data_IF_648117843914
#
_entry.id   IF_648117843914
#
_cell.length_a   1.000
_cell.length_b   1.000
_cell.length_c   1.000
_cell.angle_alpha   90.00
_cell.angle_beta   90.00
_cell.angle_gamma   90.00
#
_symmetry.space_group_name_H-M   'P 1'
#
loop_
_entity.id
_entity.type
_entity.pdbx_description
1 polymer ?
#
# COMPACT_ATOMS: atom_id res chain seq x y z
N UNK A 1 -21.93 22.69 14.74
CA UNK A 1 -21.54 21.04 15.52
C UNK A 1 -20.31 20.73 14.54
N UNK A 2 -19.82 19.41 15.21
CA UNK A 2 -18.53 19.45 14.60
C UNK A 2 -18.97 17.72 13.98
N UNK A 3 -19.07 17.91 12.41
CA UNK A 3 -19.46 16.76 11.93
C UNK A 3 -18.39 15.94 11.67
N UNK A 4 -17.22 16.10 12.02
CA UNK A 4 -15.60 15.16 11.89
C UNK A 4 -15.73 13.71 12.36
N UNK A 5 -16.89 13.71 13.91
CA UNK A 5 -16.77 11.93 14.81
C UNK A 5 -17.80 11.62 14.24
N UNK A 6 -19.08 11.87 13.45
CA UNK A 6 -20.08 11.08 13.03
C UNK A 6 -19.42 10.73 11.77
N UNK A 7 -18.64 11.44 11.20
CA UNK A 7 -17.96 10.94 9.46
C UNK A 7 -16.72 9.81 9.97
N UNK A 8 -16.22 10.25 10.93
CA UNK A 8 -15.08 9.34 11.06
C UNK A 8 -15.15 7.58 11.37
N UNK A 9 -16.78 7.76 12.46
CA UNK A 9 -17.35 6.68 12.88
C UNK A 9 -17.86 5.51 11.20
N UNK A 10 -18.53 6.64 10.68
CA UNK A 10 -19.13 6.07 9.50
C UNK A 10 -18.12 5.74 8.65
N UNK A 11 -17.09 6.16 8.11
CA UNK A 11 -16.03 5.57 8.06
C UNK A 11 -15.23 4.53 8.73
N UNK A 12 -14.70 4.25 9.68
CA UNK A 12 -14.06 3.20 10.37
C UNK A 12 -14.99 2.02 9.79
N UNK A 13 -16.39 2.10 9.85
CA UNK A 13 -16.85 0.81 9.81
C UNK A 13 -16.78 -0.15 8.41
N UNK A 14 -16.71 1.04 7.34
CA UNK A 14 -16.72 0.07 5.96
C UNK A 14 -14.80 -0.03 6.11
N UNK A 15 -13.94 1.12 6.48
CA UNK A 15 -12.45 0.15 6.87
C UNK A 15 -12.70 -1.16 7.16
N UNK A 16 -13.35 -1.52 8.75
CA UNK A 16 -13.38 -2.22 9.21
C UNK A 16 -13.89 -3.53 8.85
N UNK A 17 -14.53 -3.55 7.67
CA UNK A 17 -15.11 -4.55 6.88
C UNK A 17 -13.80 -5.00 6.16
N UNK A 18 -13.76 -3.69 5.08
CA UNK A 18 -12.15 -4.36 4.11
C UNK A 18 -11.00 -4.53 4.42
N UNK A 19 -10.61 -4.10 5.48
CA UNK A 19 -9.84 -4.96 6.72
C UNK A 19 -10.15 -6.11 6.92
N UNK A 20 -11.02 -6.55 7.38
CA UNK A 20 -11.27 -7.84 8.07
C UNK A 20 -11.54 -9.06 6.80
N UNK A 21 -11.71 -8.76 5.46
CA UNK A 21 -11.76 -9.52 4.11
C UNK A 21 -10.28 -9.01 3.61
N UNK A 22 -9.58 -8.19 3.91
CA UNK A 22 -7.91 -8.77 3.71
C UNK A 22 -7.60 -9.38 4.52
N UNK A 23 -7.58 -9.56 5.87
CA UNK A 23 -6.87 -10.45 6.57
C UNK A 23 -7.30 -11.75 6.53
N UNK A 24 -8.89 -12.07 6.08
CA UNK A 24 -8.96 -13.36 5.76
C UNK A 24 -8.34 -13.74 4.42
N UNK A 25 -7.97 -12.65 3.30
CA UNK A 25 -7.13 -13.03 2.24
C UNK A 25 -5.48 -13.16 2.58
N UNK A 26 -5.26 -12.37 3.67
CA UNK A 26 -3.75 -12.89 3.55
C UNK A 26 -3.69 -14.32 4.55
N UNK A 27 -4.01 -14.88 5.32
CA UNK A 27 -4.65 -15.84 5.94
C UNK A 27 -4.73 -17.43 4.66
N UNK A 28 -5.97 -16.81 3.70
CA UNK A 28 -5.85 -17.96 2.54
C UNK A 28 -4.57 -17.93 1.93
N UNK A 29 -4.25 -16.75 1.52
CA UNK A 29 -2.86 -16.53 0.72
C UNK A 29 -1.70 -17.30 1.09
N UNK A 30 -1.49 -17.37 2.44
CA UNK A 30 -0.42 -18.09 3.80
C UNK A 30 -0.47 -19.21 3.51
N UNK A 31 -1.93 -19.96 4.01
CA UNK A 31 -2.24 -21.10 3.21
C UNK A 31 -2.03 -21.95 2.13
N UNK A 32 -2.22 -21.27 1.46
CA UNK A 32 -1.66 -21.92 -0.30
C UNK A 32 -0.59 -21.97 -0.23
N UNK A 33 0.41 -20.56 0.06
CA UNK A 33 1.80 -20.77 -0.09
C UNK A 33 2.17 -22.01 0.76
N UNK A 34 2.36 -22.02 2.08
CA UNK A 34 2.11 -23.25 2.82
C UNK A 34 1.84 -24.40 2.22
N UNK A 35 0.90 -24.88 1.41
CA UNK A 35 0.69 -26.20 0.61
C UNK A 35 1.32 -26.50 -0.71
N UNK A 36 1.35 -25.21 -1.33
CA UNK A 36 2.55 -25.28 -2.55
C UNK A 36 3.83 -25.64 -2.03
N UNK A 37 4.40 -25.38 -1.20
CA UNK A 37 5.91 -25.44 -0.75
C UNK A 37 5.74 -26.71 -0.24
N UNK A 38 4.52 -27.36 0.88
CA UNK A 38 5.06 -29.03 1.51
C UNK A 38 4.63 -29.80 0.37
N UNK A 39 4.20 -29.35 -1.16
CA UNK A 39 3.72 -30.06 -2.15
C UNK A 39 4.92 -30.70 -3.16
N UNK A 40 5.85 -29.26 -3.50
CA UNK A 40 7.27 -28.70 -4.02
C UNK A 40 8.15 -29.63 -3.08
N UNK A 41 8.22 -29.89 -2.05
CA UNK A 41 9.08 -30.68 -1.01
C UNK A 41 8.52 -32.02 -1.03
N UNK A 42 7.80 -32.51 -1.32
CA UNK A 42 7.27 -34.45 -1.45
C UNK A 42 7.94 -34.07 -3.23
N UNK A 43 8.00 -33.43 -4.13
CA UNK A 43 8.18 -33.75 -5.68
C UNK A 43 9.91 -33.89 -5.64
N UNK A 44 9.94 -32.98 -5.17
CA UNK A 44 11.91 -32.36 -5.03
C UNK A 44 12.69 -33.32 -3.69
N UNK A 45 12.54 -33.57 -2.91
CA UNK A 45 13.21 -33.83 -1.05
C UNK A 45 14.53 -33.47 -1.22
N UNK A 46 15.46 -33.21 -2.58
CA UNK A 46 16.68 -32.87 -2.17
C UNK A 46 17.51 -31.60 -2.50
N UNK A 47 16.06 -31.09 -3.17
CA UNK A 47 16.65 -29.20 -3.31
C UNK A 47 16.60 -29.19 -1.80
N UNK A 48 17.52 -27.48 -1.20
CA UNK A 48 17.02 -26.94 0.13
C UNK A 48 16.43 -25.66 -0.52
N UNK A 49 15.06 -25.77 0.50
CA UNK A 49 13.99 -24.84 -0.14
C UNK A 49 14.06 -23.58 1.18
N UNK A 50 15.27 -22.86 0.44
CA UNK A 50 15.55 -21.19 1.13
C UNK A 50 14.16 -20.87 1.98
N UNK A 51 14.45 -20.26 2.53
CA UNK A 51 13.58 -19.50 3.48
C UNK A 51 12.59 -18.72 2.79
N UNK A 52 11.48 -19.07 2.95
CA UNK A 52 10.22 -18.58 2.30
C UNK A 52 9.97 -16.93 2.42
N UNK A 53 10.06 -15.99 1.66
CA UNK A 53 9.69 -14.50 1.66
C UNK A 53 8.24 -14.88 1.90
N UNK A 54 7.64 -13.88 2.83
CA UNK A 54 6.70 -13.09 3.04
C UNK A 54 5.84 -13.25 2.35
N UNK A 55 4.59 -13.90 1.45
CA UNK A 55 3.88 -13.77 0.59
C UNK A 55 2.72 -12.41 0.81
N UNK A 56 2.29 -12.66 2.76
CA UNK A 56 1.29 -12.21 2.54
C UNK A 56 1.54 -10.20 3.17
N UNK A 57 2.82 -9.79 3.05
CA UNK A 57 3.09 -8.49 3.09
C UNK A 57 2.79 -8.33 1.66
N UNK A 58 2.99 -8.82 0.66
CA UNK A 58 2.16 -8.63 -0.93
C UNK A 58 0.77 -8.22 -0.66
N UNK A 59 0.34 -9.45 -0.20
CA UNK A 59 -0.84 -9.41 -0.32
C UNK A 59 -1.73 -8.33 0.95
N UNK A 60 -1.22 -7.71 1.82
CA UNK A 60 -1.31 -6.48 2.75
C UNK A 60 -1.47 -5.13 1.88
N UNK A 61 -0.60 -5.41 1.13
CA UNK A 61 -0.12 -4.07 0.20
C UNK A 61 -1.01 -3.77 -0.96
N UNK A 62 -1.55 -5.07 -1.56
CA UNK A 62 -2.72 -4.69 -2.35
C UNK A 62 -3.52 -4.67 -1.87
N UNK A 63 -4.12 -5.15 -0.66
CA UNK A 63 -5.51 -5.11 0.00
C UNK A 63 -4.95 -3.19 0.32
N UNK A 64 -4.02 -2.82 0.63
CA UNK A 64 -3.93 -1.68 1.01
C UNK A 64 -4.88 -0.58 0.07
N UNK A 65 -3.66 -0.47 -1.24
CA UNK A 65 -4.62 -0.10 -2.60
C UNK A 65 -5.78 -0.18 -2.88
N UNK A 66 -6.41 -1.96 -2.72
CA UNK A 66 -7.65 -1.61 -3.15
C UNK A 66 -8.41 -0.70 -2.25
N UNK A 67 -8.46 -0.54 -0.90
CA UNK A 67 -8.99 -0.19 -0.10
C UNK A 67 -9.26 1.26 0.22
N UNK A 68 -7.78 1.94 -0.37
CA UNK A 68 -7.71 3.54 -0.54
C UNK A 68 -8.81 3.70 -2.01
N UNK A 69 -8.62 2.70 -3.26
CA UNK A 69 -9.16 2.47 -4.17
C UNK A 69 -11.24 2.67 -4.04
N UNK A 70 -11.31 1.46 -3.46
CA UNK A 70 -12.94 0.92 -3.02
C UNK A 70 -13.59 2.15 -2.10
N UNK A 71 -12.91 2.01 -1.06
CA UNK A 71 -13.82 2.83 -0.38
C UNK A 71 -13.80 4.63 -0.73
N UNK A 72 -12.50 5.15 -1.15
CA UNK A 72 -12.86 6.06 -1.24
C UNK A 72 -13.40 7.34 -1.99
N UNK A 73 -14.15 6.91 -3.36
CA UNK A 73 -14.98 7.38 -4.16
C UNK A 73 -16.35 6.76 -3.57
N UNK A 74 -16.84 6.11 -3.25
CA UNK A 74 -18.35 5.64 -2.59
C UNK A 74 -18.23 6.07 -1.54
N UNK A 75 -17.08 6.56 -0.46
CA UNK A 75 -17.36 7.96 0.97
C UNK A 75 -17.53 8.85 0.76
N UNK A 76 -16.52 9.45 -0.39
CA UNK A 76 -16.96 10.86 -0.86
C UNK A 76 -17.98 10.69 -1.04
N UNK A 77 -19.21 9.95 -2.07
CA UNK A 77 -20.11 10.89 -2.61
C UNK A 77 -20.93 10.86 -1.73
N UNK A 78 -21.19 10.08 -0.46
CA UNK A 78 -22.21 9.64 0.34
C UNK A 78 -21.76 10.71 1.18
N UNK A 79 -20.80 11.39 1.65
CA UNK A 79 -20.43 11.84 2.71
C UNK A 79 -20.76 13.27 2.18
N UNK A 80 -20.61 13.67 1.54
CA UNK A 80 -20.92 15.18 0.22
C UNK A 80 -22.52 15.16 0.19
N UNK A 81 -22.93 14.31 -0.37
CA UNK A 81 -24.76 13.97 0.03
C UNK A 81 -25.54 14.13 1.12
N UNK A 82 -24.43 14.23 2.49
CA UNK A 82 -25.20 13.92 3.88
C UNK A 82 -24.25 15.50 4.39
N UNK A 83 -23.64 16.20 2.97
CA UNK A 83 -23.57 17.65 3.63
C UNK A 83 -22.16 17.99 4.46
N UNK A 84 -21.45 17.00 4.09
CA UNK A 84 -20.01 16.60 4.95
C UNK A 84 -18.83 17.74 4.17
N UNK A 85 -17.97 18.66 4.41
CA UNK A 85 -17.74 19.32 3.39
C UNK A 85 -16.37 18.37 3.18
N UNK A 86 -15.62 18.42 1.91
CA UNK A 86 -14.70 17.99 1.12
C UNK A 86 -13.67 17.91 2.01
N UNK A 87 -13.47 19.18 2.90
CA UNK A 87 -12.09 19.32 3.77
C UNK A 87 -12.31 18.12 4.87
N UNK A 88 -13.23 18.09 5.64
CA UNK A 88 -13.80 17.41 6.70
C UNK A 88 -13.34 16.02 6.68
N UNK A 89 -14.51 15.67 5.27
CA UNK A 89 -14.26 14.05 4.91
C UNK A 89 -12.57 13.81 5.11
N UNK A 90 -12.00 14.67 4.07
CA UNK A 90 -10.31 14.05 3.82
C UNK A 90 -9.45 14.18 5.22
N UNK A 91 -10.11 14.77 6.20
CA UNK A 91 -9.45 14.83 7.44
C UNK A 91 -10.24 13.79 8.31
N UNK A 92 -11.15 13.74 8.28
CA UNK A 92 -11.65 12.33 8.83
C UNK A 92 -10.89 11.00 8.17
N UNK A 93 -10.71 10.55 6.84
CA UNK A 93 -10.34 9.76 6.71
C UNK A 93 -8.65 9.45 6.34
N UNK A 94 -7.92 10.76 6.90
CA UNK A 94 -6.45 10.00 7.34
C UNK A 94 -6.35 9.43 8.15
N UNK A 95 -6.59 9.78 9.57
CA UNK A 95 -6.94 8.69 11.00
C UNK A 95 -7.51 7.18 10.70
N UNK A 96 -8.38 7.03 9.85
CA UNK A 96 -9.07 6.16 9.52
C UNK A 96 -8.19 5.08 8.87
N UNK A 97 -7.84 5.58 7.39
CA UNK A 97 -6.26 5.04 6.50
C UNK A 97 -5.09 4.70 7.41
N UNK A 98 -4.81 5.64 8.56
CA UNK A 98 -3.53 5.32 9.50
C UNK A 98 -3.87 4.02 10.26
N UNK A 99 -4.93 3.49 10.89
CA UNK A 99 -5.61 2.80 11.78
C UNK A 99 -5.75 1.80 10.81
N UNK A 100 -5.98 1.57 9.56
CA UNK A 100 -6.32 0.08 8.91
C UNK A 100 -4.48 0.21 8.16
N UNK A 101 -3.65 1.21 7.88
CA UNK A 101 -2.32 0.57 7.81
C UNK A 101 -1.61 0.08 9.38
N UNK A 102 -1.50 0.58 9.97
CA UNK A 102 -1.66 0.13 11.72
C UNK A 102 -1.89 -1.47 11.76
N UNK A 103 -3.39 -1.67 11.23
CA UNK A 103 -4.02 -3.12 11.35
C UNK A 103 -3.31 -3.89 10.82
N UNK A 104 -3.08 -3.70 9.54
CA UNK A 104 -2.23 -4.48 8.55
C UNK A 104 -1.17 -5.02 9.06
N UNK A 105 -0.10 -3.86 9.46
CA UNK A 105 1.06 -3.88 10.05
C UNK A 105 1.63 -4.99 11.04
N UNK A 106 0.85 -4.50 12.19
CA UNK A 106 0.82 -5.59 13.31
C UNK A 106 0.13 -6.91 13.10
N UNK A 107 -0.88 -7.24 12.20
CA UNK A 107 -1.49 -8.40 11.93
C UNK A 107 -0.27 -9.12 10.93
N UNK A 108 0.69 -8.60 10.13
CA UNK A 108 1.72 -9.07 9.40
C UNK A 108 3.05 -9.66 10.37
N UNK A 109 2.83 -9.18 11.59
CA UNK A 109 4.23 -8.76 12.08
C UNK A 109 3.85 -10.35 13.18
N UNK A 110 2.08 -10.23 13.82
CA UNK A 110 2.12 -11.12 14.17
C UNK A 110 1.92 -12.41 13.64
N UNK A 111 1.78 -12.54 12.91
CA UNK A 111 1.60 -14.01 11.71
C UNK A 111 2.75 -14.40 11.56
N UNK A 112 4.00 -13.47 11.28
CA UNK A 112 5.23 -13.95 11.29
C UNK A 112 5.83 -14.27 12.37
N UNK A 113 5.33 -13.89 13.42
CA UNK A 113 5.83 -14.67 14.76
C UNK A 113 5.16 -15.66 14.99
N UNK A 114 4.27 -16.08 14.53
CA UNK A 114 3.58 -17.45 14.52
C UNK A 114 4.23 -18.30 13.42
N UNK A 115 4.13 -17.82 12.64
CA UNK A 115 5.01 -18.90 12.10
C UNK A 115 6.18 -19.36 11.69
N UNK A 116 7.31 -18.33 12.11
CA UNK A 116 8.39 -18.56 12.01
C UNK A 116 8.79 -19.28 13.32
N UNK A 117 7.91 -19.33 14.21
CA UNK A 117 8.24 -20.70 15.44
C UNK A 117 7.97 -22.39 14.96
N UNK A 118 7.52 -22.01 13.63
CA UNK A 118 7.68 -23.74 12.77
C UNK A 118 8.11 -23.94 11.10
N UNK A 119 8.57 -22.82 11.01
CA UNK A 119 9.20 -22.81 9.55
C UNK A 119 10.53 -21.36 9.65
N UNK A 120 11.35 -21.70 8.87
CA UNK A 120 12.10 -20.16 8.72
C UNK A 120 11.17 -19.63 7.82
N UNK A 121 11.34 -18.09 8.14
CA UNK A 121 10.26 -17.58 7.49
C UNK A 121 10.90 -15.99 7.75
N UNK A 122 11.49 -15.25 6.50
CA UNK A 122 12.05 -13.55 5.95
C UNK A 122 10.82 -12.89 5.51
N UNK A 123 10.53 -11.77 6.54
CA UNK A 123 9.86 -10.73 5.94
C UNK A 123 10.55 -10.29 4.80
N UNK A 124 9.72 -9.28 3.72
CA UNK A 124 10.68 -8.90 2.74
C UNK A 124 10.86 -7.72 3.41
N UNK A 125 10.86 -6.43 4.55
CA UNK A 125 11.07 -5.42 5.19
C UNK A 125 12.60 -5.95 5.69
N UNK A 126 13.12 -7.37 6.31
CA UNK A 126 14.29 -7.46 6.94
C UNK A 126 15.26 -8.00 5.65
N UNK A 127 14.91 -8.76 4.99
CA UNK A 127 15.59 -8.97 3.48
C UNK A 127 16.11 -7.28 3.11
N UNK A 128 15.08 -6.81 2.94
CA UNK A 128 15.95 -5.18 2.65
C UNK A 128 16.44 -4.71 3.70
N UNK A 129 16.49 -4.63 4.92
CA UNK A 129 16.71 -3.89 5.74
C UNK A 129 17.30 -5.39 7.15
N UNK A 130 18.29 -6.12 7.01
CA UNK A 130 18.39 -7.29 7.45
C UNK A 130 18.93 -7.08 9.28
N UNK A 131 19.39 -5.87 9.68
CA UNK A 131 19.61 -5.50 11.31
C UNK A 131 18.14 -4.59 11.84
N UNK A 132 16.69 -4.46 10.70
CA UNK A 132 15.42 -3.88 11.43
C UNK A 132 14.97 -4.43 12.86
N UNK A 133 14.98 -3.78 13.39
CA UNK A 133 14.20 -4.65 14.93
C UNK A 133 12.24 -4.48 14.41
N UNK A 134 12.10 -5.18 15.37
CA UNK A 134 10.55 -5.73 15.21
C UNK A 134 9.80 -3.96 15.24
N UNK A 135 10.38 -3.20 15.96
CA UNK A 135 9.37 -1.75 15.69
C UNK A 135 9.67 -1.21 14.68
N UNK A 136 11.06 -1.44 13.96
CA UNK A 136 11.05 -0.56 13.10
C UNK A 136 10.52 -1.54 12.04
N UNK A 137 10.46 -2.97 11.95
CA UNK A 137 9.51 -3.26 10.61
C UNK A 137 8.21 -2.63 11.02
N UNK A 138 7.45 -2.96 12.18
CA UNK A 138 6.03 -2.15 12.28
C UNK A 138 5.74 -1.20 11.73
N UNK A 139 6.50 -0.04 11.89
CA UNK A 139 6.68 1.40 11.41
C UNK A 139 7.04 1.56 9.88
N UNK A 140 7.87 0.56 9.50
CA UNK A 140 8.22 0.68 7.78
C UNK A 140 6.77 0.17 7.17
N UNK A 141 6.29 -0.62 7.53
CA UNK A 141 4.86 -1.47 7.17
C UNK A 141 3.93 -0.48 6.88
N UNK A 142 3.48 0.23 8.39
CA UNK A 142 2.79 1.21 8.43
C UNK A 142 2.50 2.55 7.63
N UNK A 143 4.07 2.81 7.17
CA UNK A 143 4.61 4.11 6.11
C UNK A 143 3.98 3.93 4.92
N UNK A 144 4.88 2.20 4.65
CA UNK A 144 4.19 1.46 3.47
C UNK A 144 2.58 1.38 3.05
N UNK A 145 2.14 0.99 3.74
CA UNK A 145 0.31 0.59 3.95
C UNK A 145 -0.14 1.79 3.35
N UNK A 146 -0.01 3.16 4.50
CA UNK A 146 -0.16 4.46 4.29
C UNK A 146 -0.35 5.03 3.14
N UNK A 147 1.06 5.27 2.04
CA UNK A 147 1.12 5.42 0.96
C UNK A 147 0.12 4.50 0.36
N UNK A 148 0.69 2.97 0.06
CA UNK A 148 -0.19 2.64 -0.66
C UNK A 148 -1.69 2.88 -0.89
N UNK A 149 -2.31 3.43 0.91
CA UNK A 149 -3.94 3.95 0.64
C UNK A 149 -4.35 5.29 -0.02
N UNK A 150 -3.52 5.89 0.21
CA UNK A 150 -3.56 7.09 -0.48
C UNK A 150 -2.85 7.44 -1.81
N UNK A 151 -1.85 6.43 -2.33
CA UNK A 151 -2.42 6.07 -4.12
C UNK A 151 -3.26 5.54 -4.66
N UNK A 152 -4.17 4.94 -3.56
CA UNK A 152 -5.26 4.17 -4.27
C UNK A 152 -6.59 5.47 -4.42
N UNK A 153 -6.50 6.08 -3.12
CA UNK A 153 -7.31 7.48 -3.51
C UNK A 153 -6.84 8.82 -4.62
N UNK A 154 -5.45 8.79 -4.89
CA UNK A 154 -5.34 9.36 -5.81
C UNK A 154 -5.48 8.69 -6.91
N UNK A 155 -5.22 7.25 -7.75
CA UNK A 155 -6.11 6.61 -8.76
C UNK A 155 -7.36 7.27 -8.93
N UNK A 156 -7.79 6.89 -7.99
CA UNK A 156 -9.15 6.76 -8.16
C UNK A 156 -9.98 8.26 -8.07
N UNK A 157 -8.98 8.97 -7.60
CA UNK A 157 -9.85 10.36 -7.86
C UNK A 157 -9.16 10.80 -9.59
N UNK A 158 -7.99 10.62 -9.91
CA UNK A 158 -7.48 10.87 -11.23
C UNK A 158 -8.35 10.02 -12.18
N UNK A 159 -9.07 8.50 -11.91
CA UNK A 159 -9.44 8.14 -12.92
C UNK A 159 -10.87 8.63 -13.02
N UNK A 160 -11.76 8.94 -12.04
CA UNK A 160 -13.38 9.02 -11.85
C UNK A 160 -13.22 11.03 -12.57
N UNK A 161 -12.36 11.17 -13.01
CA UNK A 161 -12.21 12.74 -13.56
C UNK A 161 -11.84 12.61 -14.94
N UNK A 162 -10.93 12.06 -15.27
CA UNK A 162 -10.75 11.72 -16.75
C UNK A 162 -11.68 11.16 -17.91
N UNK A 163 -11.28 11.71 -18.73
CA UNK A 163 -12.18 11.04 -20.19
C UNK A 163 -11.23 9.48 -20.55
N UNK A 164 -12.55 9.32 -20.89
CA UNK A 164 -11.85 7.55 -21.52
C UNK A 164 -10.83 7.48 -21.91
N UNK A 165 -9.90 8.19 -22.61
CA UNK A 165 -8.70 8.34 -23.36
C UNK A 165 -7.46 8.40 -22.37
N UNK A 166 -7.95 9.78 -21.39
CA UNK A 166 -6.81 9.82 -20.22
C UNK A 166 -6.95 8.23 -19.42
N UNK A 167 -8.01 7.72 -19.15
CA UNK A 167 -8.21 6.68 -18.09
C UNK A 167 -7.38 5.28 -18.89
N UNK A 168 -6.92 5.13 -20.24
CA UNK A 168 -6.38 3.97 -20.40
C UNK A 168 -4.66 4.75 -20.80
N UNK A 169 -4.69 6.00 -20.49
CA UNK A 169 -3.46 6.75 -20.33
C UNK A 169 -2.62 6.01 -18.68
N UNK A 170 -3.83 6.73 -17.78
CA UNK A 170 -3.32 6.42 -16.44
C UNK A 170 -3.18 4.50 -16.35
N UNK A 171 -3.90 3.88 -16.72
CA UNK A 171 -4.37 2.32 -16.42
C UNK A 171 -2.59 2.25 -17.46
N UNK A 172 -2.23 2.46 -18.29
CA UNK A 172 -0.98 2.14 -19.44
C UNK A 172 0.38 2.46 -18.83
N UNK A 173 0.22 3.99 -17.62
CA UNK A 173 1.03 4.78 -17.43
C UNK A 173 2.56 3.92 -16.83
N UNK A 174 2.44 3.08 -16.11
CA UNK A 174 3.41 2.20 -15.19
C UNK A 174 4.19 1.52 -15.99
N UNK A 175 3.77 1.00 -17.04
CA UNK A 175 3.96 -0.22 -18.08
C UNK A 175 4.81 0.86 -19.29
N UNK A 176 4.40 2.21 -19.46
CA UNK A 176 5.00 3.44 -20.25
C UNK A 176 6.08 3.78 -19.92
N UNK A 177 5.69 4.04 -18.28
CA UNK A 177 7.09 5.02 -17.61
C UNK A 177 7.91 3.75 -17.55
N UNK A 178 7.69 2.31 -17.20
CA UNK A 178 8.72 1.26 -17.53
C UNK A 178 9.77 1.55 -18.26
N UNK A 179 8.93 1.18 -19.76
CA UNK A 179 9.54 0.86 -21.17
C UNK A 179 10.33 2.22 -21.33
N UNK A 180 9.88 3.53 -21.16
CA UNK A 180 10.88 4.69 -21.18
C UNK A 180 12.00 4.35 -20.26
N UNK A 181 12.19 4.45 -18.93
CA UNK A 181 12.96 4.56 -17.64
C UNK A 181 13.99 3.42 -18.64
N UNK A 182 13.44 1.99 -19.19
CA UNK A 182 14.67 0.94 -19.77
C UNK A 182 14.93 1.63 -21.09
N UNK A 183 14.61 2.35 -22.05
CA UNK A 183 15.02 2.26 -22.87
C UNK A 183 16.05 3.60 -22.94
N UNK A 184 15.89 4.61 -22.12
CA UNK A 184 16.65 5.56 -21.23
C UNK A 184 18.15 5.02 -21.00
N UNK A 185 17.89 3.88 -19.44
CA UNK A 185 19.15 3.21 -19.32
C UNK A 185 19.98 2.71 -20.47
N UNK A 186 19.13 1.76 -21.64
CA UNK A 186 20.14 1.45 -22.40
C UNK A 186 21.13 2.49 -23.73
N UNK A 187 20.49 3.62 -23.46
CA UNK A 187 20.67 3.82 -24.43
C UNK A 187 21.84 5.39 -23.83
N UNK A 188 21.96 5.44 -22.57
CA UNK A 188 22.94 5.95 -21.58
C UNK A 188 23.98 5.21 -21.27
N UNK A 189 23.78 3.65 -21.00
CA UNK A 189 25.03 2.81 -21.22
C UNK A 189 24.81 2.53 -19.42
N UNK A 190 23.82 2.91 -19.10
CA UNK A 190 23.41 2.33 -17.73
C UNK A 190 23.13 3.61 -16.57
N UNK A 191 23.89 4.90 -17.13
CA UNK A 191 23.68 6.14 -16.18
C UNK A 191 22.24 6.32 -15.90
N UNK A 192 21.35 5.90 -16.43
CA UNK A 192 20.12 6.50 -15.48
C UNK A 192 19.64 4.93 -14.50
N UNK A 193 20.23 4.22 -14.52
CA UNK A 193 20.25 2.93 -13.78
C UNK A 193 20.98 3.62 -12.44
N UNK A 194 21.98 3.24 -12.61
CA UNK A 194 23.06 4.01 -11.49
C UNK A 194 22.11 5.42 -10.41
N UNK A 195 21.58 6.59 -11.97
CA UNK A 195 21.19 7.64 -10.55
C UNK A 195 20.18 7.09 -10.17
N UNK A 196 19.15 6.21 -10.14
CA UNK A 196 18.06 5.69 -9.53
C UNK A 196 18.60 4.87 -8.61
N UNK A 197 19.15 4.19 -8.56
CA UNK A 197 19.96 3.27 -7.51
C UNK A 197 20.75 4.11 -6.30
N UNK A 198 21.54 5.10 -6.99
CA UNK A 198 22.14 6.06 -6.10
C UNK A 198 21.01 6.83 -5.35
N UNK A 199 20.14 7.51 -6.01
CA UNK A 199 18.73 8.12 -5.18
C UNK A 199 17.83 7.50 -4.02
N UNK A 200 17.47 5.84 -4.85
CA UNK A 200 17.39 5.07 -3.89
C UNK A 200 18.31 4.38 -2.56
N UNK A 201 19.27 4.14 -2.62
CA UNK A 201 20.48 4.56 -1.32
C UNK A 201 20.56 5.38 -0.67
N UNK A 202 20.63 6.78 -1.02
CA UNK A 202 20.49 7.95 -0.62
C UNK A 202 18.86 7.97 0.17
N UNK A 203 17.91 7.99 -0.21
CA UNK A 203 16.76 7.85 0.11
C UNK A 203 16.23 6.47 1.28
N UNK A 204 16.23 5.75 0.31
CA UNK A 204 16.16 4.38 1.20
C UNK A 204 16.96 3.52 1.69
N UNK A 205 18.27 4.01 2.17
CA UNK A 205 19.65 2.79 2.31
C UNK A 205 19.71 2.30 3.71
N UNK A 206 18.88 3.39 4.99
CA UNK A 206 18.56 3.32 6.15
C UNK A 206 16.87 2.99 6.26
N UNK A 207 16.63 2.01 7.58
CA UNK A 207 15.19 1.70 7.78
C UNK A 207 14.35 3.32 8.57
N UNK A 208 15.39 4.19 8.46
CA UNK A 208 14.89 5.19 9.34
C UNK A 208 14.49 5.89 8.10
N UNK A 209 15.60 6.40 7.83
CA UNK A 209 15.61 6.98 6.23
C UNK A 209 14.75 6.63 5.05
N UNK A 210 13.95 5.45 4.85
CA UNK A 210 12.80 4.60 4.54
C UNK A 210 11.38 4.93 4.78
N UNK A 211 11.13 5.02 6.31
CA UNK A 211 10.43 5.77 6.91
C UNK A 211 9.65 6.76 6.56
N UNK A 212 11.10 8.05 7.15
CA UNK A 212 10.59 9.30 6.44
C UNK A 212 10.31 9.31 4.78
N UNK A 213 11.25 9.06 4.31
CA UNK A 213 10.92 9.19 2.67
C UNK A 213 9.22 8.69 2.10
N UNK A 214 9.04 7.68 2.70
CA UNK A 214 7.86 7.49 2.61
C UNK A 214 6.52 8.17 3.16
N UNK A 215 6.87 8.76 4.44
CA UNK A 215 5.96 9.63 5.20
C UNK A 215 5.56 11.18 4.11
N UNK A 216 6.65 11.67 3.84
CA UNK A 216 6.84 12.53 2.83
C UNK A 216 5.97 12.69 1.65
N UNK A 217 6.53 11.62 0.84
CA UNK A 217 5.63 10.56 -0.50
C UNK A 217 3.91 10.50 -0.14
N UNK A 218 3.56 10.35 1.13
CA UNK A 218 2.26 10.34 1.36
C UNK A 218 1.81 11.12 1.70
N UNK A 219 2.64 12.60 2.43
CA UNK A 219 1.90 13.59 2.84
C UNK A 219 2.25 14.48 1.59
N UNK A 220 2.94 14.14 -0.02
CA UNK A 220 2.34 14.65 -0.76
C UNK A 220 1.51 14.45 -1.54
N UNK A 221 1.12 12.90 -1.59
CA UNK A 221 -0.19 11.95 -2.47
C UNK A 221 -1.41 12.47 -1.65
N UNK A 222 -1.48 13.23 -0.55
CA UNK A 222 -2.43 13.20 0.37
C UNK A 222 -2.83 14.74 -0.16
N UNK A 223 -1.91 15.51 -0.01
CA UNK A 223 -1.54 16.95 -0.82
C UNK A 223 -2.14 17.01 -2.24
N UNK A 224 -1.98 16.20 -3.15
CA UNK A 224 -2.22 15.65 -4.65
C UNK A 224 -4.03 15.75 -4.19
N UNK A 225 -4.24 14.68 -3.58
CA UNK A 225 -5.54 14.10 -3.51
C UNK A 225 -6.72 15.39 -2.99
N UNK A 226 -6.15 16.21 -2.16
CA UNK A 226 -6.17 17.54 -2.06
C UNK A 226 -6.86 18.32 -2.37
N UNK A 227 -5.81 19.11 -3.55
CA UNK A 227 -6.06 19.45 -4.61
C UNK A 227 -7.40 19.01 -5.69
N UNK A 228 -6.93 17.58 -5.53
CA UNK A 228 -8.05 17.09 -6.76
C UNK A 228 -9.53 17.20 -6.18
N UNK A 229 -9.23 16.81 -4.98
CA UNK A 229 -11.09 17.03 -4.19
C UNK A 229 -11.33 18.20 -4.60
N UNK A 230 -10.64 19.23 -3.84
CA UNK A 230 -11.49 20.50 -3.90
C UNK A 230 -11.88 20.98 -5.04
N UNK A 231 -11.67 20.46 -6.16
CA UNK A 231 -11.82 21.12 -7.59
C UNK A 231 -13.03 20.07 -8.12
N UNK A 232 -13.65 18.98 -7.49
CA UNK A 232 -14.37 18.02 -7.68
C UNK A 232 -15.55 18.61 -8.33
N UNK A 233 -16.48 18.47 -9.62
CA UNK A 233 -17.72 18.51 -9.28
C UNK A 233 -18.54 17.58 -9.06
N UNK A 234 -19.56 17.81 -7.92
CA UNK A 234 -19.92 16.56 -7.45
C UNK A 234 -21.46 16.15 -8.71
N UNK A 235 -21.32 15.48 -9.49
CA UNK A 235 -22.74 15.12 -10.60
C UNK A 235 -23.32 14.39 -9.61
N UNK A 236 -24.88 15.05 -9.41
CA UNK A 236 -25.84 14.28 -8.54
C UNK A 236 -26.26 13.00 -10.12
#
# INVERSE_FOLDING_TARGET
>A
MNKTIPTLRFLSKGFTWLTTIGFLSILGSTAIGSLIQTLLRRSNPGQPVGPTTATFEVTAAIFAVLIGMLLFLITLKMAVANGVSRKTFLLANLPAALMAAAAFSMFNYVLYLILRAFRPVTLISQELYPQINGVGVIMLQIATYFLLIAAGWFITLAYSRSSTLVRWLISLAPFVLYAILRAADAGSGGAVGAAIEAFQRASMGTPLRAIITLVIYSAILVGLVYLLIRRAPVKN
#
